data_IF_791885148610
#
_entry.id   IF_791885148610
#
_cell.length_a   1.000
_cell.length_b   1.000
_cell.length_c   1.000
_cell.angle_alpha   90.00
_cell.angle_beta   90.00
_cell.angle_gamma   90.00
#
_symmetry.space_group_name_H-M   'P 1'
#
loop_
_entity.id
_entity.type
_entity.pdbx_description
1 polymer ?
#
# COMPACT_ATOMS: atom_id res chain seq x y z
N UNK A 1 2.22 -4.53 -12.67
CA UNK A 1 1.09 -4.58 -12.00
C UNK A 1 1.62 -5.63 -10.79
N UNK A 2 1.19 -5.05 -9.77
CA UNK A 2 1.22 -6.35 -8.79
C UNK A 2 -0.32 -6.34 -7.99
N UNK A 3 -0.31 -7.88 -7.64
CA UNK A 3 -1.88 -7.68 -7.03
C UNK A 3 -1.89 -8.49 -6.10
N UNK A 4 -2.98 -8.15 -5.13
CA UNK A 4 -2.72 -9.29 -3.50
C UNK A 4 -3.70 -9.19 -2.93
N UNK A 5 -3.23 -10.69 -2.57
CA UNK A 5 -5.14 -11.41 -2.20
C UNK A 5 -6.00 -12.59 -2.64
N UNK A 6 -6.02 -13.85 -2.40
CA UNK A 6 -6.79 -14.55 -2.47
C UNK A 6 -6.60 -15.49 -1.50
N UNK A 7 -8.50 -15.47 -0.81
CA UNK A 7 -9.09 -16.34 0.55
C UNK A 7 -8.51 -15.77 1.77
N UNK A 8 -7.94 -16.59 2.40
CA UNK A 8 -7.08 -16.05 4.30
C UNK A 8 -5.72 -15.31 3.83
N UNK A 9 -4.99 -15.43 2.81
CA UNK A 9 -3.74 -15.31 2.44
C UNK A 9 -3.68 -14.20 1.53
N UNK A 10 -2.43 -13.58 1.78
CA UNK A 10 -1.92 -12.26 0.59
C UNK A 10 -1.18 -13.30 -0.06
N UNK A 11 -1.28 -12.95 -1.48
CA UNK A 11 -0.40 -13.56 -2.52
C UNK A 11 0.23 -11.90 -3.05
N UNK A 12 1.71 -12.23 -3.57
CA UNK A 12 2.50 -11.04 -4.35
C UNK A 12 2.81 -11.24 -5.53
N UNK A 13 2.76 -10.96 -6.76
CA UNK A 13 2.85 -11.33 -8.14
C UNK A 13 3.56 -9.80 -8.61
N UNK A 14 5.25 -10.03 -8.96
CA UNK A 14 5.90 -8.79 -9.39
C UNK A 14 6.44 -9.66 -10.39
N UNK A 15 6.21 -8.75 -11.70
CA UNK A 15 7.08 -8.42 -13.13
C UNK A 15 6.92 -7.05 -13.45
N UNK A 16 8.82 -7.10 -14.36
CA UNK A 16 8.97 -6.34 -14.88
C UNK A 16 7.83 -6.06 -16.37
N UNK A 17 7.57 -5.03 -16.96
CA UNK A 17 6.83 -4.85 -18.42
C UNK A 17 5.96 -4.39 -18.01
N UNK A 18 4.56 -4.49 -19.26
CA UNK A 18 3.78 -3.66 -19.48
C UNK A 18 3.00 -4.81 -18.56
N UNK A 19 1.69 -3.40 -17.65
CA UNK A 19 0.68 -3.87 -16.95
C UNK A 19 -0.45 -4.93 -17.50
N UNK A 20 -0.52 -4.78 -18.55
CA UNK A 20 -1.06 -5.96 -19.77
C UNK A 20 -0.50 -7.56 -19.70
N UNK A 21 0.73 -7.50 -19.82
CA UNK A 21 1.85 -9.01 -19.83
C UNK A 21 1.49 -9.08 -18.60
N UNK A 22 2.15 -8.59 -17.49
CA UNK A 22 1.50 -8.63 -16.50
C UNK A 22 0.55 -9.70 -16.12
N UNK A 23 -0.75 -8.97 -16.35
CA UNK A 23 -2.10 -9.51 -15.93
C UNK A 23 -2.32 -10.56 -16.42
N UNK A 24 -2.01 -11.03 -17.66
CA UNK A 24 -2.05 -12.17 -18.38
C UNK A 24 -1.37 -13.36 -18.18
N UNK A 25 0.27 -12.94 -17.65
CA UNK A 25 1.18 -13.62 -17.43
C UNK A 25 0.29 -14.81 -16.31
N UNK A 26 0.28 -13.70 -15.10
CA UNK A 26 -0.73 -14.71 -13.87
C UNK A 26 -1.78 -14.76 -13.72
N UNK A 27 -2.14 -14.77 -15.29
CA UNK A 27 -4.19 -14.81 -14.96
C UNK A 27 -4.88 -14.19 -13.96
N UNK A 28 -4.77 -12.63 -13.57
CA UNK A 28 -5.16 -12.01 -12.95
C UNK A 28 -6.52 -11.91 -12.69
N UNK A 29 -7.06 -12.26 -14.46
CA UNK A 29 -8.91 -12.55 -14.80
C UNK A 29 -9.73 -13.11 -13.70
N UNK A 30 -8.82 -14.33 -13.40
CA UNK A 30 -9.29 -15.70 -12.72
C UNK A 30 -9.51 -15.53 -11.18
N UNK A 31 -8.29 -14.12 -10.71
CA UNK A 31 -8.74 -14.21 -8.98
C UNK A 31 -10.21 -13.38 -8.76
N UNK A 32 -10.26 -13.65 -6.93
CA UNK A 32 -11.14 -13.40 -6.66
C UNK A 32 -10.79 -12.72 -4.81
N UNK A 33 -11.60 -12.05 -4.68
CA UNK A 33 -10.97 -11.51 -3.08
C UNK A 33 -11.41 -10.31 -3.14
N UNK A 34 -11.63 -9.91 -1.71
CA UNK A 34 -12.30 -8.62 -1.20
C UNK A 34 -11.42 -7.25 -1.09
N UNK A 35 -10.02 -7.35 -1.31
CA UNK A 35 -9.61 -6.30 -1.97
C UNK A 35 -8.19 -7.01 -2.28
N UNK A 36 -7.68 -5.88 -2.97
CA UNK A 36 -6.53 -5.80 -3.99
C UNK A 36 -5.66 -4.48 -3.79
N UNK A 37 -4.60 -4.72 -3.69
CA UNK A 37 -3.49 -3.25 -4.37
C UNK A 37 -2.79 -3.66 -5.01
N UNK A 38 -2.35 -2.39 -6.24
CA UNK A 38 -1.41 -2.60 -7.30
C UNK A 38 -0.82 -1.39 -7.07
N UNK A 39 0.70 -1.48 -8.22
CA UNK A 39 1.52 -0.36 -8.03
C UNK A 39 2.26 -1.02 -9.57
N UNK A 40 1.89 0.48 -9.83
CA UNK A 40 3.16 0.71 -11.74
C UNK A 40 4.22 1.75 -11.23
N UNK A 41 5.56 1.17 -11.24
CA UNK A 41 6.62 1.80 -10.87
C UNK A 41 7.28 2.41 -11.82
N UNK A 42 7.74 3.69 -12.14
CA UNK A 42 8.57 3.92 -13.01
C UNK A 42 10.14 4.64 -12.13
N UNK A 43 10.69 3.65 -12.53
CA UNK A 43 12.26 4.07 -12.21
C UNK A 43 13.51 4.87 -12.18
N UNK A 44 13.21 5.96 -11.25
CA UNK A 44 14.54 7.37 -11.97
C UNK A 44 15.59 7.11 -11.43
N UNK A 45 16.00 6.34 -10.22
CA UNK A 45 17.29 6.69 -10.06
C UNK A 45 17.61 5.04 -9.32
N UNK A 46 17.10 3.77 -9.51
CA UNK A 46 17.20 2.43 -9.50
C UNK A 46 17.23 1.53 -10.32
N UNK A 47 17.87 0.37 -10.39
CA UNK A 47 17.66 -0.57 -11.44
C UNK A 47 16.08 -1.25 -11.54
N UNK A 48 15.76 -1.60 -12.65
CA UNK A 48 14.07 -1.95 -12.62
C UNK A 48 13.97 -3.45 -12.82
N UNK A 49 14.43 -3.74 -11.35
CA UNK A 49 13.93 -5.40 -10.90
C UNK A 49 13.07 -5.37 -10.61
N UNK A 50 12.91 -6.94 -10.35
CA UNK A 50 11.45 -7.74 -10.01
C UNK A 50 11.35 -7.23 -8.61
N UNK A 51 12.50 -7.64 -8.13
CA UNK A 51 12.51 -7.72 -6.37
C UNK A 51 12.48 -6.31 -6.24
N UNK A 52 13.20 -4.78 -6.84
CA UNK A 52 13.27 -4.08 -6.93
C UNK A 52 11.19 -3.30 -7.11
N UNK A 53 10.54 -3.98 -7.19
CA UNK A 53 9.25 -3.77 -7.68
C UNK A 53 8.38 -3.39 -6.24
N UNK A 54 7.21 -2.90 -6.44
CA UNK A 54 6.18 -3.08 -5.26
C UNK A 54 5.14 -3.91 -5.41
N UNK A 55 4.35 -4.69 -4.54
CA UNK A 55 4.11 -4.28 -3.10
C UNK A 55 5.62 -5.15 -2.78
N UNK A 56 5.73 -4.45 -1.41
CA UNK A 56 6.96 -4.81 -0.09
C UNK A 56 6.27 -5.49 1.22
N UNK A 57 6.39 -6.64 1.21
CA UNK A 57 6.66 -7.34 1.98
C UNK A 57 7.34 -8.10 3.21
N UNK A 58 7.66 -7.65 4.50
CA UNK A 58 8.68 -8.04 5.00
C UNK A 58 8.28 -9.05 6.54
N UNK A 59 7.04 -9.32 6.78
CA UNK A 59 5.78 -10.14 7.88
C UNK A 59 5.26 -11.04 7.16
N UNK A 60 4.54 -11.58 8.06
CA UNK A 60 3.31 -12.66 7.57
C UNK A 60 2.46 -11.86 6.80
N UNK A 61 1.46 -11.09 7.20
CA UNK A 61 0.15 -10.57 6.55
C UNK A 61 0.18 -8.91 6.40
N UNK A 62 1.15 -8.90 5.84
CA UNK A 62 0.88 -7.34 5.24
C UNK A 62 1.95 -6.77 4.17
N UNK A 63 1.48 -5.81 3.02
CA UNK A 63 2.40 -5.17 2.46
C UNK A 63 1.87 -3.96 1.95
N UNK A 64 2.89 -3.24 1.42
CA UNK A 64 3.10 -1.50 1.70
C UNK A 64 3.06 -1.88 -0.14
N UNK A 65 2.31 -0.55 -0.60
CA UNK A 65 2.70 0.46 -1.65
C UNK A 65 3.67 1.85 -1.43
N UNK A 66 4.00 2.28 -2.11
CA UNK A 66 4.58 3.70 -1.71
C UNK A 66 4.64 4.86 -2.67
N UNK A 67 4.02 6.03 -2.78
CA UNK A 67 4.56 6.56 -3.71
C UNK A 67 5.35 7.94 -3.15
N UNK A 68 6.04 8.40 -3.06
CA UNK A 68 7.05 8.90 -2.33
C UNK A 68 8.69 9.17 -1.92
N UNK A 69 9.11 9.58 -1.21
CA UNK A 69 10.68 9.26 -0.43
C UNK A 69 10.72 9.42 0.74
N UNK A 70 11.45 7.96 1.37
CA UNK A 70 11.49 8.45 2.88
C UNK A 70 12.99 9.00 2.97
N UNK A 71 13.46 10.12 3.68
CA UNK A 71 14.62 10.76 3.78
C UNK A 71 15.52 9.70 4.71
N UNK A 72 14.68 9.33 5.70
CA UNK A 72 15.62 8.88 7.29
C UNK A 72 15.48 7.61 6.83
N UNK A 73 15.48 6.60 5.86
CA UNK A 73 14.91 4.92 5.58
C UNK A 73 16.48 4.35 6.13
N UNK A 74 17.70 4.92 5.53
CA UNK A 74 18.96 4.36 5.86
C UNK A 74 19.42 4.36 7.67
N UNK A 75 18.94 4.74 8.52
CA UNK A 75 18.51 4.73 9.90
C UNK A 75 17.70 3.72 10.20
N UNK A 76 16.63 3.99 9.82
CA UNK A 76 15.29 2.97 10.06
C UNK A 76 15.63 1.75 9.92
N UNK A 77 16.68 1.24 8.26
CA UNK A 77 17.30 0.27 7.89
C UNK A 77 17.73 -0.68 9.38
N UNK A 78 19.07 0.20 9.52
CA UNK A 78 19.82 -0.10 10.76
C UNK A 78 19.16 -0.68 12.10
N UNK A 79 18.32 0.32 12.78
CA UNK A 79 17.27 0.04 13.45
C UNK A 79 16.48 -1.61 13.44
N UNK A 80 15.86 -1.74 12.24
CA UNK A 80 15.12 -2.67 12.01
C UNK A 80 15.94 -4.48 11.91
N UNK A 81 17.08 -3.88 11.26
CA UNK A 81 17.99 -5.25 11.23
C UNK A 81 18.55 -5.40 12.73
N UNK A 82 18.52 -4.32 13.62
CA UNK A 82 18.92 -4.96 15.24
C UNK A 82 17.72 -5.50 15.76
N UNK A 83 16.42 -5.34 15.58
CA UNK A 83 15.31 -6.16 15.78
C UNK A 83 15.09 -7.25 14.76
N UNK A 84 15.88 -7.89 13.96
CA UNK A 84 15.67 -8.77 13.29
C UNK A 84 14.66 -9.32 12.01
N UNK A 85 14.45 -7.73 11.52
CA UNK A 85 14.00 -7.64 10.24
C UNK A 85 14.96 -7.52 9.43
N UNK A 86 14.35 -8.79 8.12
CA UNK A 86 15.42 -8.40 7.49
C UNK A 86 15.19 -7.36 6.38
N UNK A 87 15.77 -7.04 5.79
CA UNK A 87 15.70 -5.50 4.44
C UNK A 87 16.49 -6.25 3.28
N UNK A 88 15.99 -6.34 2.26
CA UNK A 88 16.88 -7.21 1.25
C UNK A 88 17.39 -6.32 0.14
N UNK A 89 16.02 -5.42 -0.11
CA UNK A 89 16.55 -4.01 -1.25
C UNK A 89 17.16 -3.06 -0.93
N UNK A 90 17.33 -1.66 -1.72
CA UNK A 90 17.48 -0.86 -1.57
C UNK A 90 16.66 0.05 -1.33
N UNK A 91 15.12 -0.57 -1.62
CA UNK A 91 14.37 0.37 -1.39
C UNK A 91 13.88 1.14 -0.50
N UNK A 92 13.44 2.02 0.00
CA UNK A 92 12.94 3.09 0.96
C UNK A 92 11.38 2.24 1.23
N UNK A 93 10.77 2.16 0.45
CA UNK A 93 9.12 1.35 0.76
C UNK A 93 9.78 -0.34 1.58
N UNK A 94 10.75 -1.00 1.49
CA UNK A 94 10.79 -2.30 2.16
C UNK A 94 11.30 -2.07 3.52
N UNK A 95 11.87 -0.53 3.63
CA UNK A 95 12.23 -0.11 4.79
C UNK A 95 10.58 0.53 6.04
N UNK A 96 9.80 0.82 4.81
CA UNK A 96 8.80 1.46 5.78
C UNK A 96 7.63 -0.05 6.18
N UNK A 97 7.69 -1.11 4.54
CA UNK A 97 7.02 -2.31 4.73
C UNK A 97 7.83 -2.99 6.28
N UNK A 98 9.03 -3.05 6.41
CA UNK A 98 9.51 -3.71 7.74
C UNK A 98 9.52 -2.99 9.27
N UNK A 99 9.47 -0.89 8.96
CA UNK A 99 8.29 -0.82 10.48
C UNK A 99 7.04 -1.01 10.35
N UNK A 100 6.34 -1.64 9.71
CA UNK A 100 5.03 -2.00 9.71
C UNK A 100 4.38 -2.80 9.83
N UNK A 101 5.49 -4.24 9.49
CA UNK A 101 5.90 -5.47 10.27
C UNK A 101 6.16 -5.57 12.02
N UNK A 102 6.76 -4.96 12.11
CA UNK A 102 7.18 -4.41 13.09
C UNK A 102 6.28 -4.43 14.58
N UNK A 103 5.69 -3.27 14.13
CA UNK A 103 4.66 -2.77 14.72
C UNK A 103 3.20 -4.08 15.00
N UNK A 104 2.94 -4.73 14.02
CA UNK A 104 2.27 -5.62 13.55
C UNK A 104 2.76 -7.05 14.75
N UNK A 105 3.80 -7.01 14.66
CA UNK A 105 4.56 -8.51 15.78
C UNK A 105 4.61 -7.97 16.69
N UNK A 106 4.31 -6.83 17.25
CA UNK A 106 3.96 -6.09 18.53
C UNK A 106 2.59 -6.13 18.87
N UNK A 107 1.94 -6.51 18.65
CA UNK A 107 0.43 -6.57 18.43
C UNK A 107 -0.28 -5.59 18.50
N UNK A 108 0.25 -4.45 17.20
CA UNK A 108 -0.58 -3.12 16.94
C UNK A 108 -1.48 -3.71 15.82
N UNK A 109 -2.50 -2.72 16.34
CA UNK A 109 -3.25 -2.57 14.56
C UNK A 109 -2.41 -2.06 13.45
N UNK A 110 -2.71 -2.55 12.02
CA UNK A 110 -2.50 -1.74 10.65
C UNK A 110 -2.05 0.03 11.44
N UNK A 111 -3.47 0.50 11.73
CA UNK A 111 -4.07 1.73 12.05
C UNK A 111 -2.77 2.47 12.67
N UNK A 112 -2.50 1.61 14.21
CA UNK A 112 -1.91 2.26 15.19
C UNK A 112 -0.65 2.47 14.74
N UNK A 113 0.54 1.17 13.92
CA UNK A 113 1.99 0.74 13.02
C UNK A 113 1.66 2.24 12.23
N UNK A 114 0.55 2.60 11.18
CA UNK A 114 0.44 3.74 10.10
C UNK A 114 0.50 4.99 10.97
N UNK A 115 -0.30 4.90 12.29
CA UNK A 115 -0.22 6.52 13.10
C UNK A 115 1.27 6.34 13.99
N UNK A 116 1.84 5.51 14.13
CA UNK A 116 3.27 5.36 14.93
C UNK A 116 4.10 5.83 13.82
N UNK A 117 4.27 5.36 12.24
CA UNK A 117 4.74 5.96 10.97
C UNK A 117 5.17 7.55 10.70
N UNK A 118 3.34 8.10 10.74
CA UNK A 118 3.41 9.22 10.42
C UNK A 118 4.41 10.16 11.52
N UNK A 119 4.98 9.87 12.62
CA UNK A 119 5.97 10.15 13.75
C UNK A 119 7.31 10.07 13.55
N UNK A 120 7.83 8.61 13.12
CA UNK A 120 8.53 8.18 12.56
C UNK A 120 9.37 8.05 11.71
N UNK A 121 8.54 8.60 10.63
CA UNK A 121 8.95 8.08 9.18
C UNK A 121 9.20 9.65 8.49
N UNK A 122 10.40 9.89 8.25
CA UNK A 122 10.44 11.00 7.45
C UNK A 122 10.83 11.19 6.18
N UNK A 123 9.97 12.08 5.46
CA UNK A 123 10.12 12.13 4.01
C UNK A 123 8.67 12.95 3.62
N UNK A 124 8.17 12.30 2.42
CA UNK A 124 7.13 12.73 1.98
C UNK A 124 6.49 11.53 1.12
N UNK A 125 5.06 11.24 1.49
CA UNK A 125 4.64 9.87 0.65
C UNK A 125 3.12 9.71 1.02
N UNK A 126 2.34 8.96 -0.04
CA UNK A 126 1.30 8.23 0.20
C UNK A 126 1.35 6.78 0.06
N UNK A 127 1.06 6.37 1.30
CA UNK A 127 1.39 4.45 1.90
C UNK A 127 -0.46 4.03 1.40
N UNK A 128 -0.13 2.57 0.66
CA UNK A 128 -1.33 1.66 0.69
C UNK A 128 -1.18 0.97 1.30
N UNK A 129 -1.08 0.40 2.41
CA UNK A 129 -0.95 -0.85 3.33
C UNK A 129 -2.26 -1.96 2.98
N UNK A 130 -2.24 -3.00 2.94
CA UNK A 130 -2.90 -4.35 3.27
C UNK A 130 -2.83 -5.01 4.11
N UNK A 131 -3.69 -5.96 4.89
CA UNK A 131 -3.77 -7.33 5.39
C UNK A 131 -4.85 -7.89 5.30
N UNK A 132 -4.83 -8.84 5.59
CA UNK A 132 -6.10 -10.08 5.33
C UNK A 132 -6.98 -9.38 5.76
N UNK A 133 -7.11 -8.48 6.56
CA UNK A 133 -7.87 -7.94 7.30
C UNK A 133 -8.51 -6.76 6.76
N UNK A 134 -8.00 -6.25 5.65
CA UNK A 134 -8.67 -4.93 4.70
C UNK A 134 -7.22 -3.80 4.34
N UNK A 135 -7.52 -3.05 4.27
CA UNK A 135 -6.37 -2.11 3.92
C UNK A 135 -6.78 -0.66 4.32
N UNK A 136 -5.47 0.43 4.47
CA UNK A 136 -5.46 1.39 4.88
C UNK A 136 -4.21 2.36 4.32
N UNK A 137 -5.06 3.60 3.82
CA UNK A 137 -4.23 4.97 3.37
C UNK A 137 -3.63 5.69 4.26
N UNK A 138 -2.66 6.48 3.97
CA UNK A 138 -1.75 7.50 4.81
C UNK A 138 -1.33 8.17 4.33
N UNK A 139 -1.32 9.27 4.17
CA UNK A 139 -0.58 10.65 3.66
C UNK A 139 0.15 11.09 4.94
N UNK A 140 1.42 11.76 4.40
CA UNK A 140 2.30 12.57 5.70
C UNK A 140 1.76 13.92 5.26
N UNK A 141 1.92 14.48 6.53
CA UNK A 141 1.39 16.01 6.68
C UNK A 141 1.72 16.86 5.76
N UNK A 142 2.61 17.03 4.28
CA UNK A 142 2.41 17.80 3.27
C UNK A 142 1.79 17.58 2.46
N UNK A 143 1.29 15.96 2.61
CA UNK A 143 0.58 15.28 1.26
C UNK A 143 0.92 15.38 -0.02
N UNK A 144 1.97 16.13 -0.35
CA UNK A 144 2.52 16.53 -1.88
C UNK A 144 2.54 14.74 -2.69
N UNK A 145 2.26 14.08 -2.21
CA UNK A 145 1.55 13.01 -3.03
C UNK A 145 0.25 12.72 -3.09
N UNK A 146 -0.30 12.81 -4.65
CA UNK A 146 -1.76 12.79 -4.38
C UNK A 146 -1.99 11.31 -4.01
N UNK A 147 -3.71 11.30 -3.89
CA UNK A 147 -4.08 10.70 -3.66
C UNK A 147 -6.04 10.72 -3.47
N UNK A 148 -6.27 9.99 -4.54
CA UNK A 148 -7.88 10.22 -4.36
C UNK A 148 -8.89 8.92 -3.90
N UNK A 149 -9.60 8.74 -3.47
CA UNK A 149 -10.90 8.36 -3.08
C UNK A 149 -12.17 8.19 -3.40
N UNK A 150 -12.72 6.97 -4.32
CA UNK A 150 -14.01 6.91 -5.28
C UNK A 150 -14.64 6.24 -4.03
N UNK A 151 -15.65 6.32 -3.30
CA UNK A 151 -16.43 5.23 -2.70
C UNK A 151 -17.82 5.29 -3.30
N UNK A 152 -18.67 4.23 -3.23
CA UNK A 152 -19.73 3.60 -3.77
C UNK A 152 -20.58 2.64 -2.72
N UNK A 153 -22.07 2.73 -3.37
CA UNK A 153 -22.21 1.24 -2.17
C UNK A 153 -21.72 0.00 -2.32
N UNK A 154 -21.06 -0.09 -3.84
CA UNK A 154 -20.56 -2.04 -3.77
C UNK A 154 -19.12 -1.63 -3.53
N UNK A 155 -18.20 -0.99 -3.69
CA UNK A 155 -16.62 -1.19 -3.45
C UNK A 155 -16.09 0.53 -2.99
N UNK A 156 -15.29 0.92 -2.41
CA UNK A 156 -14.19 1.70 -2.34
C UNK A 156 -12.96 1.21 -3.29
N UNK A 157 -12.80 2.36 -4.14
CA UNK A 157 -11.28 2.46 -5.28
C UNK A 157 -9.88 3.76 -4.48
N UNK A 158 -9.01 3.13 -4.48
CA UNK A 158 -8.35 4.31 -3.96
C UNK A 158 -7.06 4.37 -5.43
N UNK A 159 -6.72 5.58 -5.90
CA UNK A 159 -5.76 5.81 -6.96
C UNK A 159 -4.74 7.30 -6.64
N UNK A 160 -3.58 6.89 -7.16
CA UNK A 160 -2.83 8.74 -6.97
C UNK A 160 -3.72 9.03 -8.16
N UNK A 161 -4.50 8.95 -9.27
CA UNK A 161 -5.11 9.85 -9.93
C UNK A 161 -6.84 9.47 -9.99
N UNK A 162 -7.69 10.05 -10.73
CA UNK A 162 -8.76 9.71 -10.60
C UNK A 162 -8.71 8.96 -11.93
N UNK A 163 -8.18 9.23 -12.82
CA UNK A 163 -8.36 8.44 -14.41
C UNK A 163 -8.19 7.31 -14.58
N UNK A 164 -7.04 6.47 -13.17
CA UNK A 164 -7.04 5.63 -13.43
C UNK A 164 -8.04 4.49 -12.72
N UNK A 165 -8.86 4.98 -11.98
CA UNK A 165 -10.41 4.44 -11.54
C UNK A 165 -11.64 5.27 -12.68
N UNK A 166 -11.35 5.36 -13.58
CA UNK A 166 -12.29 6.26 -14.01
C UNK A 166 -13.50 5.00 -14.96
N UNK A 167 -12.63 4.22 -15.22
CA UNK A 167 -13.58 2.71 -16.02
C UNK A 167 -14.45 2.32 -14.79
N UNK A 168 -14.15 2.04 -13.78
CA UNK A 168 -15.04 1.68 -12.38
C UNK A 168 -16.43 1.10 -12.61
N UNK A 169 -17.00 0.15 -12.67
CA UNK A 169 -18.55 0.47 -12.84
C UNK A 169 -19.40 1.52 -11.62
N UNK A 170 -19.91 2.12 -12.21
CA UNK A 170 -21.00 2.92 -11.24
C UNK A 170 -19.66 4.29 -11.20
N UNK A 171 -18.70 4.59 -10.80
CA UNK A 171 -17.89 5.27 -10.83
C UNK A 171 -18.26 7.47 -11.20
N UNK A 172 -19.05 7.25 -11.39
CA UNK A 172 -19.96 8.43 -11.31
C UNK A 172 -20.92 9.18 -10.80
N UNK A 173 -20.89 7.93 -10.08
CA UNK A 173 -22.09 8.31 -8.89
C UNK A 173 -21.23 8.00 -7.42
N UNK A 174 -19.64 8.01 -7.39
CA UNK A 174 -19.18 7.90 -6.32
C UNK A 174 -19.05 8.97 -5.87
N UNK A 175 -18.84 9.08 -3.89
CA UNK A 175 -18.38 10.14 -3.53
C UNK A 175 -16.83 10.31 -3.64
N UNK A 176 -16.07 11.32 -4.02
CA UNK A 176 -15.16 11.77 -4.59
C UNK A 176 -14.33 12.51 -3.84
N UNK A 177 -13.42 11.93 -3.09
CA UNK A 177 -12.65 13.00 -2.02
C UNK A 177 -11.05 12.30 -2.09
N UNK A 178 -10.36 13.43 -1.56
CA UNK A 178 -8.51 13.32 -1.05
C UNK A 178 -8.77 13.18 0.59
N UNK A 179 -8.03 11.55 0.58
CA UNK A 179 -7.58 11.36 2.34
C UNK A 179 -7.08 13.03 2.92
N UNK A 180 -7.11 13.09 4.22
CA UNK A 180 -6.92 13.99 4.69
C UNK A 180 -5.64 13.96 4.99
N UNK A 181 -4.75 14.88 5.28
CA UNK A 181 -3.10 14.36 4.93
C UNK A 181 -2.92 14.42 6.83
N UNK A 182 -2.06 13.60 7.43
CA UNK A 182 -1.70 13.07 8.27
C UNK A 182 -2.81 11.98 9.04
N UNK A 183 -4.05 12.02 8.11
CA UNK A 183 -4.54 11.15 9.09
C UNK A 183 -4.39 9.42 8.10
N UNK A 184 -5.06 8.46 9.01
CA UNK A 184 -5.12 6.75 8.55
C UNK A 184 -6.22 7.00 8.22
N UNK A 185 -6.80 6.94 7.07
CA UNK A 185 -8.28 6.20 6.35
C UNK A 185 -8.13 4.89 6.26
N UNK A 186 -8.72 4.32 7.12
CA UNK A 186 -8.51 2.82 7.88
C UNK A 186 -10.08 1.90 6.66
N UNK A 187 -9.72 0.98 6.08
CA UNK A 187 -11.05 0.21 5.53
C UNK A 187 -11.02 -1.02 5.74
N UNK A 188 -11.72 -1.21 6.94
CA UNK A 188 -11.53 -2.78 7.80
C UNK A 188 -13.29 -3.21 6.83
N UNK A 189 -12.95 -4.79 6.48
CA UNK A 189 -13.85 -5.66 6.11
C UNK A 189 -15.08 -5.44 5.19
N UNK A 190 -15.16 -5.04 3.98
CA UNK A 190 -16.19 -4.88 3.16
C UNK A 190 -17.21 -5.60 2.85
N UNK A 191 -17.74 -6.16 4.19
CA UNK A 191 -19.46 -6.46 4.37
C UNK A 191 -20.20 -5.42 4.80
N UNK A 192 -19.93 -4.88 5.28
CA UNK A 192 -20.20 -3.04 5.60
C UNK A 192 -19.10 -2.08 5.87
N UNK A 193 -18.74 -1.19 5.28
CA UNK A 193 -17.70 -0.19 5.26
C UNK A 193 -18.26 0.90 6.17
N UNK A 194 -17.27 0.22 7.68
CA UNK A 194 -17.63 1.08 8.60
C UNK A 194 -15.98 1.79 8.60
N UNK A 195 -16.19 3.16 8.06
CA UNK A 195 -14.95 3.95 8.27
C UNK A 195 -14.43 4.58 9.82
N UNK A 196 -13.08 4.40 10.05
CA UNK A 196 -12.76 4.97 10.80
C UNK A 196 -11.56 5.99 10.79
N UNK A 197 -12.23 7.55 10.60
CA UNK A 197 -11.03 8.25 11.17
C UNK A 197 -10.04 8.35 12.33
N UNK A 198 -9.27 9.15 12.72
CA UNK A 198 -8.45 9.13 13.85
C UNK A 198 -7.33 10.37 13.55
#
# INVERSE_FOLDING_TARGET
LNLVGYGSSIEIFKQVGNPRDVVNNFSVKNFSGTHAIGHTRMATESAITTDGSHPYSTGEDECLVHNGSLSNHNNLRRTLKKKGIEIKSQNDTEVAAGYISNGLSNKKSLKDALIDGLKDLDGFYTFISGTKNGLAIVRDEIACKPAVVAETKDYVAIASEFQAMAHLPNVNKAKIFEPEPGLVLSLIHISEPTRQWS
#
